data_IF_983721888188
#
_entry.id   IF_983721888188
#
_cell.length_a   1.000
_cell.length_b   1.000
_cell.length_c   1.000
_cell.angle_alpha   90.00
_cell.angle_beta   90.00
_cell.angle_gamma   90.00
#
_symmetry.space_group_name_H-M   'P 1'
#
loop_
_entity.id
_entity.type
_entity.pdbx_description
1 polymer ?
#
# COMPACT_ATOMS: atom_id res chain seq x y z
N UNK A 1 -18.96 0.25 7.41
CA UNK A 1 -18.41 1.30 7.37
C UNK A 1 -17.44 1.73 6.51
N UNK A 2 -16.33 0.82 6.22
CA UNK A 2 -15.26 0.89 5.49
C UNK A 2 -15.77 1.04 3.89
N UNK A 3 -16.79 0.44 3.21
CA UNK A 3 -17.57 0.26 2.06
C UNK A 3 -17.81 2.14 1.25
N UNK A 4 -17.95 2.30 2.38
CA UNK A 4 -18.73 3.70 2.19
C UNK A 4 -17.48 4.92 2.12
N UNK A 5 -16.89 4.60 2.95
CA UNK A 5 -15.20 5.65 2.78
C UNK A 5 -14.03 5.73 1.89
N UNK A 6 -14.04 3.98 1.37
CA UNK A 6 -13.14 4.04 0.10
C UNK A 6 -13.68 3.66 -1.32
N UNK A 7 -15.08 3.84 -1.51
CA UNK A 7 -15.49 3.72 -2.79
C UNK A 7 -15.49 4.48 -3.61
N UNK A 8 -15.96 6.13 -3.31
CA UNK A 8 -15.42 7.39 -3.88
C UNK A 8 -14.15 7.55 -4.31
N UNK A 9 -13.33 6.97 -3.43
CA UNK A 9 -11.81 7.05 -3.99
C UNK A 9 -11.22 6.10 -4.84
N UNK A 10 -12.32 4.93 -4.91
CA UNK A 10 -11.67 3.70 -6.09
C UNK A 10 -12.45 3.99 -7.47
N UNK A 11 -13.77 5.25 -7.53
CA UNK A 11 -13.77 5.74 -8.21
C UNK A 11 -13.25 6.84 -8.89
N UNK A 12 -12.97 7.57 -7.90
CA UNK A 12 -12.00 9.06 -8.40
C UNK A 12 -10.57 7.69 -9.29
N UNK A 13 -9.87 6.89 -8.60
CA UNK A 13 -8.68 6.42 -8.65
C UNK A 13 -8.80 5.56 -10.66
N UNK A 14 -10.17 5.49 -10.78
CA UNK A 14 -10.36 4.87 -12.23
C UNK A 14 -10.36 5.52 -12.75
N UNK A 15 -11.35 6.53 -12.84
CA UNK A 15 -11.47 7.59 -13.02
C UNK A 15 -9.81 8.42 -13.88
N UNK A 16 -9.21 8.20 -13.50
CA UNK A 16 -7.58 9.08 -13.10
C UNK A 16 -6.61 8.23 -14.15
N UNK A 17 -7.17 6.76 -14.54
CA UNK A 17 -5.91 6.06 -14.83
C UNK A 17 -6.20 6.27 -16.36
N UNK A 18 -6.78 6.46 -17.49
CA UNK A 18 -6.24 7.20 -18.52
C UNK A 18 -5.42 8.28 -19.09
N UNK A 19 -5.30 9.01 -18.00
CA UNK A 19 -4.04 9.89 -17.68
C UNK A 19 -2.88 9.91 -16.87
N UNK A 20 -2.87 8.58 -16.25
CA UNK A 20 -1.69 8.22 -15.49
C UNK A 20 -0.53 7.02 -16.61
N UNK A 21 -0.57 7.08 -17.48
CA UNK A 21 0.11 6.07 -18.32
C UNK A 21 1.40 7.33 -19.00
N UNK A 22 2.36 6.32 -19.72
CA UNK A 22 3.61 7.27 -19.86
C UNK A 22 3.33 8.81 -20.42
N UNK A 23 2.66 8.48 -21.62
CA UNK A 23 2.41 9.39 -22.56
C UNK A 23 1.59 10.34 -22.15
N UNK A 24 0.37 10.16 -21.69
CA UNK A 24 -0.68 11.34 -21.31
C UNK A 24 -0.30 11.77 -19.76
N UNK A 25 0.47 10.95 -18.78
CA UNK A 25 0.80 11.49 -17.62
C UNK A 25 2.20 12.63 -17.70
N UNK A 26 2.40 12.89 -19.17
CA UNK A 26 3.05 14.25 -19.08
C UNK A 26 2.44 15.33 -19.53
N UNK A 27 0.89 15.11 -20.10
CA UNK A 27 0.37 16.42 -20.66
C UNK A 27 0.32 17.18 -19.84
N UNK A 28 -0.23 18.72 -19.61
CA UNK A 28 -0.50 19.15 -19.25
C UNK A 28 -1.82 19.52 -18.77
N UNK A 29 -2.20 19.82 -17.24
CA UNK A 29 -3.28 19.56 -16.52
C UNK A 29 -4.68 19.88 -17.56
N UNK A 30 -4.51 20.96 -18.50
CA UNK A 30 -6.11 21.18 -19.07
C UNK A 30 -5.94 20.49 -20.28
N UNK A 31 -5.29 19.91 -20.75
CA UNK A 31 -4.93 18.41 -21.44
C UNK A 31 -5.37 17.37 -21.22
N UNK A 32 -4.98 17.40 -20.27
CA UNK A 32 -5.51 15.61 -19.30
C UNK A 32 -7.33 16.18 -19.17
N UNK A 33 -7.45 17.32 -18.37
CA UNK A 33 -8.88 17.38 -18.26
C UNK A 33 -9.69 16.75 -19.33
N UNK A 34 -9.14 17.58 -20.60
CA UNK A 34 -9.99 17.49 -22.10
C UNK A 34 -9.63 16.24 -22.39
N UNK A 35 -8.64 15.22 -21.92
CA UNK A 35 -8.54 13.87 -22.64
C UNK A 35 -9.74 13.18 -21.59
N UNK A 36 -9.99 13.04 -20.48
CA UNK A 36 -10.50 12.35 -19.63
C UNK A 36 -12.28 12.51 -20.21
N UNK A 37 -12.60 13.82 -20.37
CA UNK A 37 -13.95 14.20 -20.59
C UNK A 37 -14.53 13.85 -22.28
N UNK A 38 -13.20 13.37 -23.23
CA UNK A 38 -13.40 12.77 -24.24
C UNK A 38 -13.17 10.94 -24.23
N UNK A 39 -12.37 10.69 -23.15
CA UNK A 39 -11.84 8.91 -23.32
C UNK A 39 -13.51 8.18 -23.36
N UNK A 40 -13.67 7.39 -24.07
CA UNK A 40 -14.73 6.72 -24.59
C UNK A 40 -15.53 5.30 -23.46
N UNK A 41 -14.21 4.82 -23.05
CA UNK A 41 -14.07 3.95 -22.63
C UNK A 41 -14.42 4.11 -20.91
N UNK A 42 -14.50 5.22 -20.54
CA UNK A 42 -14.56 5.73 -18.52
C UNK A 42 -15.75 5.53 -18.44
N UNK A 43 -16.58 5.10 -17.68
CA UNK A 43 -17.98 5.29 -17.08
C UNK A 43 -17.89 7.00 -16.43
N UNK A 44 -16.98 7.54 -16.46
CA UNK A 44 -16.83 8.62 -16.15
C UNK A 44 -17.72 10.31 -16.74
N UNK A 45 -17.44 9.61 -18.42
CA UNK A 45 -18.91 10.47 -18.76
C UNK A 45 -20.18 10.30 -18.44
N UNK A 46 -20.54 9.32 -17.80
CA UNK A 46 -21.47 9.31 -17.10
C UNK A 46 -22.00 9.94 -15.72
N UNK A 47 -20.45 9.85 -15.46
CA UNK A 47 -20.76 11.06 -13.74
C UNK A 47 -20.71 12.66 -13.93
N UNK A 48 -19.98 12.78 -14.74
CA UNK A 48 -19.96 14.44 -15.65
C UNK A 48 -21.53 14.60 -16.08
N UNK A 49 -22.23 13.67 -16.74
CA UNK A 49 -23.05 13.96 -18.08
C UNK A 49 -24.28 12.88 -17.68
N UNK A 50 -25.87 13.71 -17.20
CA UNK A 50 -26.60 12.28 -16.90
C UNK A 50 -27.26 11.58 -18.67
N UNK A 51 -27.14 12.08 -19.55
CA UNK A 51 -27.16 12.12 -21.03
C UNK A 51 -26.47 10.66 -21.03
N UNK A 52 -25.44 10.62 -20.69
CA UNK A 52 -23.99 9.88 -21.47
C UNK A 52 -24.33 8.44 -20.44
N UNK A 53 -24.96 8.23 -19.20
CA UNK A 53 -24.90 7.56 -18.33
C UNK A 53 -24.92 5.70 -18.91
N UNK A 54 -24.62 4.84 -18.78
CA UNK A 54 -24.64 3.78 -19.06
C UNK A 54 -25.51 2.45 -17.63
N UNK A 55 -26.55 1.53 -18.35
CA UNK A 55 -27.34 1.33 -17.52
C UNK A 55 -26.94 0.24 -16.53
N UNK A 56 -25.33 0.26 -16.86
CA UNK A 56 -25.11 -1.39 -15.92
C UNK A 56 -24.49 -0.18 -14.79
N UNK A 57 -23.93 0.69 -14.80
CA UNK A 57 -23.40 1.42 -13.70
C UNK A 57 -24.35 2.03 -12.75
N UNK A 58 -24.29 1.84 -11.23
CA UNK A 58 -24.53 2.12 -10.24
C UNK A 58 -24.06 3.72 -9.83
N UNK A 59 -24.56 5.09 -10.91
CA UNK A 59 -24.27 6.13 -10.24
C UNK A 59 -24.29 6.96 -8.84
N UNK A 60 -25.74 6.31 -8.43
CA UNK A 60 -25.96 6.83 -7.12
C UNK A 60 -25.52 6.81 -6.29
N UNK A 61 -24.68 5.78 -6.06
CA UNK A 61 -23.96 4.87 -5.08
C UNK A 61 -22.24 5.74 -4.86
N UNK A 62 -22.05 6.26 -5.56
CA UNK A 62 -20.72 6.85 -5.93
C UNK A 62 -21.13 8.60 -5.40
N UNK A 63 -22.39 8.86 -6.29
CA UNK A 63 -22.72 10.30 -6.25
C UNK A 63 -23.12 10.99 -4.77
N UNK A 64 -23.92 9.71 -4.16
CA UNK A 64 -24.34 10.31 -2.39
C UNK A 64 -23.06 10.85 -1.86
N UNK A 65 -21.72 10.63 -2.06
CA UNK A 65 -21.11 11.44 -1.30
C UNK A 65 -20.68 12.71 -1.65
N UNK A 66 -21.57 12.92 -2.86
CA UNK A 66 -20.97 14.31 -3.43
C UNK A 66 -22.38 15.47 -3.63
N UNK A 67 -23.62 14.86 -2.41
CA UNK A 67 -24.76 15.25 -2.37
C UNK A 67 -25.80 14.86 -3.51
N UNK A 68 -25.77 13.50 -3.95
CA UNK A 68 -26.73 12.84 -4.71
C UNK A 68 -26.47 12.63 -6.11
N UNK A 69 -27.24 12.04 -7.00
CA UNK A 69 -27.46 11.83 -8.44
C UNK A 69 -28.48 13.23 -8.88
N UNK A 70 -27.53 13.91 -9.33
CA UNK A 70 -28.24 14.89 -9.44
C UNK A 70 -27.20 16.18 -10.05
N UNK A 71 -27.57 17.27 -10.75
CA UNK A 71 -27.17 18.47 -11.24
C UNK A 71 -25.59 18.78 -10.30
N UNK A 72 -25.83 19.04 -9.53
CA UNK A 72 -24.55 19.54 -8.38
C UNK A 72 -23.96 18.36 -8.01
N UNK A 73 -24.26 17.07 -7.80
CA UNK A 73 -23.72 16.14 -6.82
C UNK A 73 -22.27 15.70 -8.22
N UNK A 74 -22.85 15.68 -9.54
CA UNK A 74 -22.15 15.63 -10.71
C UNK A 74 -21.09 16.68 -10.52
N UNK A 75 -21.58 17.77 -10.91
CA UNK A 75 -20.59 19.06 -10.83
C UNK A 75 -19.82 18.97 -9.78
N UNK A 76 -19.80 18.56 -8.53
CA UNK A 76 -18.97 18.56 -7.47
C UNK A 76 -17.82 17.13 -7.34
N UNK A 77 -18.28 16.06 -7.98
CA UNK A 77 -17.58 14.72 -8.37
C UNK A 77 -16.25 15.58 -9.78
N UNK A 78 -16.98 16.05 -10.65
CA UNK A 78 -16.11 16.41 -11.44
C UNK A 78 -15.00 17.63 -11.10
N UNK A 79 -15.48 18.15 -10.05
CA UNK A 79 -14.29 19.55 -9.71
C UNK A 79 -13.64 18.72 -8.74
N UNK A 80 -14.10 17.47 -7.90
CA UNK A 80 -13.24 16.84 -7.20
C UNK A 80 -11.83 16.17 -8.24
N UNK A 81 -12.47 15.55 -9.11
CA UNK A 81 -11.34 14.70 -10.28
C UNK A 81 -10.22 15.49 -10.89
N UNK A 82 -10.61 17.12 -11.35
CA UNK A 82 -10.06 18.47 -11.18
C UNK A 82 -8.95 18.78 -10.50
N UNK A 83 -9.39 18.42 -9.14
CA UNK A 83 -8.41 19.16 -7.96
C UNK A 83 -7.40 17.44 -7.64
N UNK A 84 -7.88 16.31 -8.45
CA UNK A 84 -6.99 15.29 -7.60
C UNK A 84 -6.15 15.16 -9.05
N UNK A 85 -6.04 15.46 -10.13
CA UNK A 85 -5.37 15.35 -11.24
C UNK A 85 -4.06 16.80 -10.97
N UNK A 86 -4.38 17.88 -10.33
CA UNK A 86 -3.13 18.72 -9.96
C UNK A 86 -2.57 17.98 -8.28
N UNK A 87 -3.22 18.13 -7.40
CA UNK A 87 -3.04 17.19 -6.10
C UNK A 87 -1.99 16.03 -6.12
N UNK A 88 -2.94 14.96 -7.35
CA UNK A 88 -2.91 13.37 -7.19
C UNK A 88 -3.60 13.23 -5.88
N UNK A 89 -3.93 11.21 -6.20
CA UNK A 89 -4.69 10.92 -5.02
C UNK A 89 -3.87 9.93 -4.23
N UNK A 90 -3.93 10.57 -2.91
CA UNK A 90 -3.48 9.64 -2.12
C UNK A 90 -4.46 8.25 -1.82
N UNK A 91 -3.68 7.54 -2.72
CA UNK A 91 -3.77 6.51 -2.26
C UNK A 91 -3.13 5.37 -2.09
N UNK A 92 -1.74 5.29 -2.44
CA UNK A 92 -0.50 4.75 -2.53
C UNK A 92 -0.27 4.06 -1.24
N UNK A 93 -0.82 5.01 0.07
CA UNK A 93 -0.45 4.70 1.17
C UNK A 93 -1.86 3.26 1.67
N UNK A 94 -2.20 3.14 1.02
CA UNK A 94 -3.81 2.86 1.11
C UNK A 94 -4.17 1.38 0.45
N UNK A 95 -3.50 1.33 -0.98
CA UNK A 95 -3.69 0.20 -1.60
C UNK A 95 -2.40 -0.79 -1.53
N UNK A 96 -2.88 -2.14 -0.76
CA UNK A 96 -1.66 -2.76 -0.29
C UNK A 96 -1.64 -3.79 -1.65
N UNK A 97 -0.06 -3.98 -1.77
CA UNK A 97 0.06 -4.75 -3.03
C UNK A 97 -0.26 -4.38 -4.11
N UNK A 98 -0.37 -2.98 -4.99
CA UNK A 98 -1.07 -2.60 -6.09
C UNK A 98 -2.50 -2.93 -5.83
N UNK A 99 -3.35 -3.94 -5.38
CA UNK A 99 -4.72 -4.70 -5.56
C UNK A 99 -5.89 -4.29 -4.74
N UNK A 100 -5.24 -4.50 -3.11
CA UNK A 100 -6.43 -4.46 -2.69
C UNK A 100 -5.89 -3.14 -1.69
N UNK A 101 -7.65 -1.97 -1.37
CA UNK A 101 -7.69 -0.64 -0.85
C UNK A 101 -8.68 -1.28 0.69
N UNK A 102 -8.00 -0.72 1.76
CA UNK A 102 -8.95 -1.13 3.07
C UNK A 102 -7.88 -1.17 4.14
N UNK A 103 -8.66 -1.16 5.46
CA UNK A 103 -7.58 -0.77 6.95
C UNK A 103 -7.04 -2.29 6.77
N UNK A 104 -6.35 -2.60 7.57
CA UNK A 104 -5.18 -3.58 7.83
C UNK A 104 -5.82 -4.47 8.08
N UNK A 105 -6.94 -4.57 8.66
CA UNK A 105 -7.87 -5.75 9.52
C UNK A 105 -9.03 -6.39 8.82
N UNK A 106 -9.16 -5.24 7.30
CA UNK A 106 -9.90 -5.71 5.84
C UNK A 106 -8.86 -6.62 4.90
N UNK A 107 -7.57 -5.70 4.78
CA UNK A 107 -6.65 -6.62 3.90
C UNK A 107 -6.04 -7.92 4.66
N UNK A 108 -5.91 -8.24 5.80
CA UNK A 108 -5.90 -9.07 6.53
C UNK A 108 -6.89 -10.17 6.47
N UNK A 109 -7.84 -10.13 6.68
CA UNK A 109 -9.12 -10.39 6.15
C UNK A 109 -9.43 -11.04 5.20
N UNK A 110 -8.84 -10.21 3.94
CA UNK A 110 -8.73 -10.43 2.70
C UNK A 110 -7.98 -11.92 2.32
N UNK A 111 -7.12 -11.50 2.72
CA UNK A 111 -5.71 -12.09 2.55
C UNK A 111 -6.14 -13.83 3.19
N UNK A 112 -6.57 -13.60 4.35
CA UNK A 112 -6.92 -15.14 4.97
C UNK A 112 -7.85 -15.79 4.47
N UNK A 113 -8.95 -15.49 3.76
CA UNK A 113 -10.19 -15.92 3.12
C UNK A 113 -10.01 -16.13 1.49
N UNK A 114 -9.14 -15.12 1.21
CA UNK A 114 -9.34 -15.20 -0.26
C UNK A 114 -8.10 -16.09 -1.07
N UNK A 115 -7.12 -15.52 -0.50
CA UNK A 115 -5.54 -15.99 -1.00
C UNK A 115 -4.98 -17.27 -0.29
N UNK A 116 -4.81 -18.71 -1.11
CA UNK A 116 -4.44 -19.76 -0.73
C UNK A 116 -3.42 -20.14 -0.85
N UNK A 117 -2.46 -20.73 -0.19
CA UNK A 117 -1.22 -20.89 0.41
C UNK A 117 -0.26 -20.72 -1.28
N UNK A 118 -0.80 -21.40 -2.12
CA UNK A 118 -0.58 -21.82 -3.44
C UNK A 118 -0.31 -20.36 -4.46
N UNK A 119 -0.74 -19.69 -3.90
CA UNK A 119 -0.85 -18.46 -4.54
C UNK A 119 0.58 -17.17 -4.74
N UNK A 120 1.36 -17.65 -4.10
CA UNK A 120 2.78 -17.50 -4.20
C UNK A 120 3.70 -16.63 -5.59
N UNK A 121 2.79 -17.71 -6.28
CA UNK A 121 3.10 -17.10 -7.64
C UNK A 121 2.65 -16.24 -8.27
N UNK A 122 1.68 -15.74 -7.86
CA UNK A 122 0.92 -14.45 -8.12
C UNK A 122 1.83 -13.21 -7.67
N UNK A 123 2.41 -12.16 -8.28
CA UNK A 123 2.93 -10.91 -7.97
C UNK A 123 2.32 -10.57 -7.04
N UNK A 124 1.08 -10.32 -7.19
CA UNK A 124 0.26 -8.68 -5.95
C UNK A 124 -0.13 -9.82 -4.60
N UNK A 125 0.20 -11.14 -4.81
CA UNK A 125 -0.23 -11.79 -3.42
C UNK A 125 1.47 -12.09 -2.86
N UNK A 126 2.09 -12.21 -3.46
CA UNK A 126 3.44 -11.90 -2.88
C UNK A 126 3.91 -10.67 -2.42
N UNK A 127 3.43 -9.54 -2.94
CA UNK A 127 3.57 -8.21 -2.57
C UNK A 127 2.45 -8.27 -1.29
N UNK A 128 1.82 -8.38 -1.73
CA UNK A 128 0.82 -8.78 -0.13
C UNK A 128 1.20 -9.10 1.32
N UNK A 129 1.85 -10.41 0.88
CA UNK A 129 2.24 -11.52 1.69
C UNK A 129 3.67 -10.13 2.48
N UNK A 130 4.35 -9.71 1.83
CA UNK A 130 5.94 -9.15 1.93
C UNK A 130 5.30 -8.04 2.80
N UNK A 131 3.82 -7.27 2.92
CA UNK A 131 3.48 -6.22 3.23
C UNK A 131 2.76 -6.06 4.38
N UNK A 132 2.32 -7.72 4.50
CA UNK A 132 1.69 -8.17 6.05
C UNK A 132 2.77 -8.82 7.10
N UNK A 133 3.81 -9.48 6.39
CA UNK A 133 4.95 -9.43 7.13
C UNK A 133 5.46 -8.63 7.89
N UNK A 134 6.16 -8.02 6.80
CA UNK A 134 6.79 -6.92 7.36
C UNK A 134 6.09 -5.89 8.54
N UNK A 135 4.62 -5.97 8.11
CA UNK A 135 3.83 -5.05 9.70
C UNK A 135 3.70 -5.78 11.00
N UNK A 136 4.12 -7.50 10.97
CA UNK A 136 3.77 -8.32 11.89
C UNK A 136 5.57 -8.33 12.40
N UNK A 137 6.23 -8.09 11.54
CA UNK A 137 7.62 -8.00 12.60
C UNK A 137 8.21 -7.00 13.05
N UNK A 138 7.44 -5.55 12.45
CA UNK A 138 7.66 -4.54 13.08
C UNK A 138 7.28 -4.28 14.29
N UNK A 139 5.98 -4.79 14.41
CA UNK A 139 4.52 -5.00 15.48
C UNK A 139 6.04 -5.86 16.95
N UNK A 140 6.28 -6.96 15.98
CA UNK A 140 6.82 -8.11 17.50
C UNK A 140 7.96 -7.27 18.04
N UNK A 141 8.94 -6.73 16.99
CA UNK A 141 10.27 -6.16 17.68
C UNK A 141 9.99 -4.76 18.11
N UNK A 142 8.78 -4.02 18.12
CA UNK A 142 8.31 -2.99 18.83
C UNK A 142 7.96 -3.34 20.24
N UNK A 143 7.07 -4.22 20.20
CA UNK A 143 6.85 -5.45 21.56
C UNK A 143 8.48 -5.98 22.52
N UNK A 144 9.11 -6.67 21.65
CA UNK A 144 10.07 -7.26 22.41
C UNK A 144 10.85 -6.13 22.85
N UNK A 145 10.95 -5.52 22.23
CA UNK A 145 12.17 -3.98 22.42
C UNK A 145 11.80 -3.07 23.07
N UNK A 146 10.13 -2.69 23.53
CA UNK A 146 9.27 -1.85 24.04
C UNK A 146 10.32 -0.51 23.87
N UNK A 147 10.81 -0.34 22.19
CA UNK A 147 10.93 0.80 21.59
C UNK A 147 9.89 0.93 20.45
N UNK A 148 9.76 2.69 19.76
CA UNK A 148 9.39 2.27 18.42
C UNK A 148 9.72 2.26 17.51
N UNK A 149 9.36 2.18 15.97
CA UNK A 149 10.12 1.75 14.85
C UNK A 149 10.84 3.02 14.85
N UNK A 150 10.19 4.38 14.79
CA UNK A 150 11.09 5.51 14.75
C UNK A 150 12.66 5.43 15.62
N UNK A 151 12.59 4.88 17.12
CA UNK A 151 13.05 5.04 17.81
C UNK A 151 14.69 3.52 17.36
N UNK A 152 13.73 2.53 16.34
CA UNK A 152 15.12 1.99 16.04
C UNK A 152 15.48 2.36 14.78
N UNK A 153 14.81 2.86 13.88
CA UNK A 153 15.37 3.68 12.85
C UNK A 153 16.87 4.75 13.64
N UNK A 154 16.58 5.33 14.31
CA UNK A 154 17.96 6.44 14.79
C UNK A 154 18.51 6.06 15.44
N UNK A 155 18.63 4.48 16.22
CA UNK A 155 19.64 3.81 16.86
C UNK A 155 20.59 3.19 15.66
N UNK A 156 21.55 3.18 15.82
CA UNK A 156 22.50 2.87 15.25
C UNK A 156 23.17 1.29 15.77
N UNK A 157 22.79 0.79 16.14
CA UNK A 157 22.78 0.29 17.56
C UNK A 157 22.29 -1.73 16.53
N UNK A 158 22.38 -3.00 17.85
CA UNK A 158 22.03 -4.37 17.54
C UNK A 158 20.88 -4.46 17.15
N UNK A 159 19.75 -3.72 17.67
CA UNK A 159 18.14 -3.87 17.15
C UNK A 159 18.26 -3.42 15.63
N UNK A 160 18.82 -2.29 15.25
CA UNK A 160 18.60 -2.00 13.74
C UNK A 160 19.27 -2.90 12.91
N UNK A 161 20.03 -3.82 13.48
CA UNK A 161 20.54 -4.64 13.06
C UNK A 161 19.27 -6.00 12.47
N UNK A 162 19.03 -6.46 13.86
CA UNK A 162 17.88 -7.40 13.92
C UNK A 162 16.63 -7.23 12.93
N UNK A 163 16.37 -6.18 13.14
CA UNK A 163 15.20 -5.30 11.91
C UNK A 163 15.74 -5.54 10.22
N UNK A 164 17.09 -5.30 10.06
CA UNK A 164 17.58 -5.07 9.15
C UNK A 164 17.46 -6.88 8.09
N UNK A 165 17.66 -8.07 8.94
CA UNK A 165 17.72 -9.23 8.90
C UNK A 165 16.71 -9.80 8.82
N UNK A 166 15.49 -9.66 9.93
CA UNK A 166 14.30 -10.42 9.98
C UNK A 166 13.02 -9.73 8.47
N UNK A 167 13.45 -8.50 8.70
CA UNK A 167 12.87 -7.57 7.38
C UNK A 167 13.37 -8.38 6.56
N UNK A 168 14.48 -8.59 5.63
CA UNK A 168 15.09 -9.26 4.23
C UNK A 168 14.47 -10.83 4.95
N UNK A 169 14.97 -11.55 5.90
CA UNK A 169 15.04 -13.16 5.54
C UNK A 169 13.57 -13.88 5.63
N UNK A 170 12.48 -13.20 7.06
CA UNK A 170 11.24 -13.32 6.96
C UNK A 170 10.63 -12.63 6.28
N UNK A 171 10.14 -10.97 6.04
CA UNK A 171 9.54 -10.06 5.43
C UNK A 171 9.72 -10.61 4.12
N UNK A 172 11.02 -11.13 3.47
CA UNK A 172 11.57 -10.94 1.81
C UNK A 172 11.37 -9.92 1.21
N UNK A 173 11.44 -8.86 1.95
CA UNK A 173 12.18 -7.54 1.01
C UNK A 173 13.50 -7.58 1.13
N UNK A 174 14.02 -6.22 -0.15
CA UNK A 174 14.83 -6.46 -0.93
C UNK A 174 15.87 -5.36 0.12
N UNK A 175 16.98 -5.06 0.10
CA UNK A 175 18.14 -4.71 0.87
C UNK A 175 17.41 -3.02 0.94
N UNK A 176 17.26 -2.81 -0.81
CA UNK A 176 17.16 -1.09 -1.54
C UNK A 176 15.55 -1.03 -0.63
N UNK A 177 14.31 -1.66 -0.42
CA UNK A 177 13.42 -1.73 0.20
C UNK A 177 13.61 -1.33 1.40
N UNK A 178 14.29 -2.09 2.79
CA UNK A 178 14.66 -1.74 3.79
C UNK A 178 15.48 -0.33 3.87
N UNK A 179 16.55 -0.43 3.19
CA UNK A 179 16.90 1.09 3.25
C UNK A 179 16.23 2.10 3.20
N UNK A 180 15.24 2.17 2.59
CA UNK A 180 14.42 3.60 2.27
C UNK A 180 13.40 3.61 3.20
N UNK A 181 12.66 2.25 3.99
CA UNK A 181 12.25 2.13 5.16
C UNK A 181 13.06 2.58 6.77
N UNK A 182 14.32 2.61 6.64
CA UNK A 182 15.88 3.30 7.43
C UNK A 182 15.92 4.19 7.45
N UNK A 183 15.87 4.66 6.25
CA UNK A 183 16.58 5.81 5.91
C UNK A 183 18.12 5.83 5.89
N UNK A 184 18.49 5.04 5.44
CA UNK A 184 20.25 3.95 5.28
C UNK A 184 20.20 3.78 3.54
N UNK A 185 21.49 3.56 2.98
CA UNK A 185 21.52 3.07 1.53
C UNK A 185 21.43 1.41 2.06
N UNK A 186 21.33 0.84 0.60
CA UNK A 186 21.59 -0.87 0.57
C UNK A 186 22.30 -1.45 0.99
N UNK A 187 23.51 -0.65 1.10
CA UNK A 187 25.00 -1.47 1.30
C UNK A 187 24.69 -1.36 2.94
N UNK A 188 24.55 -0.23 3.65
CA UNK A 188 24.21 -0.46 4.77
C UNK A 188 23.44 -1.66 5.25
N UNK A 189 22.79 -1.90 5.03
CA UNK A 189 21.15 -3.06 5.13
C UNK A 189 22.49 -4.18 4.98
N UNK A 190 22.87 -4.64 4.02
CA UNK A 190 23.68 -5.60 3.91
C UNK A 190 24.92 -5.85 5.16
N UNK A 191 25.62 -4.69 5.09
CA UNK A 191 26.54 -4.76 6.11
C UNK A 191 25.82 -5.40 7.28
N UNK A 192 25.14 -4.30 7.67
CA UNK A 192 24.50 -4.61 9.52
C UNK A 192 23.96 -5.69 9.57
N UNK A 193 23.09 -6.68 8.39
CA UNK A 193 22.72 -7.91 8.36
C UNK A 193 23.99 -8.93 8.60
N UNK A 194 25.25 -8.42 8.30
CA UNK A 194 26.64 -9.55 7.90
C UNK A 194 27.38 -9.59 9.51
N UNK A 195 27.03 -8.40 9.94
CA UNK A 195 27.27 -8.03 11.29
C UNK A 195 27.05 -8.70 12.57
N UNK A 196 25.91 -8.59 12.52
CA UNK A 196 24.76 -9.50 12.96
C UNK A 196 24.61 -10.49 13.23
N UNK A 197 25.12 -11.42 11.80
CA UNK A 197 25.27 -13.18 11.86
C UNK A 197 26.95 -13.30 12.72
N UNK A 198 27.58 -12.59 12.07
CA UNK A 198 28.70 -12.50 13.11
C UNK A 198 28.66 -12.68 14.41
N UNK A 199 28.11 -11.59 15.05
CA UNK A 199 27.71 -11.39 16.45
C UNK A 199 26.85 -12.52 16.94
N UNK A 200 25.69 -13.58 16.31
CA UNK A 200 25.02 -14.11 16.85
C UNK A 200 25.91 -15.75 16.78
N UNK A 201 27.33 -15.60 16.38
CA UNK A 201 27.72 -16.86 16.60
C UNK A 201 28.28 -17.20 18.14
N UNK A 202 28.35 -15.62 18.59
CA UNK A 202 29.17 -16.00 20.34
C UNK A 202 28.17 -15.56 21.32
N UNK A 203 27.07 -15.08 20.83
CA UNK A 203 26.01 -14.30 21.58
C UNK A 203 24.86 -14.98 21.86
N UNK A 204 24.97 -15.59 23.25
CA UNK A 204 23.53 -16.68 23.63
C UNK A 204 22.65 -15.87 23.83
N UNK A 205 22.53 -14.67 24.18
CA UNK A 205 21.50 -13.81 24.71
C UNK A 205 20.61 -13.10 23.63
N UNK A 206 21.41 -12.91 22.01
CA UNK A 206 20.43 -12.06 21.24
C UNK A 206 20.05 -13.25 19.88
N UNK A 207 20.67 -14.61 20.59
CA UNK A 207 20.20 -15.20 20.09
C UNK A 207 18.47 -16.06 20.15
N UNK A 208 18.56 -15.16 21.46
CA UNK A 208 17.26 -15.57 22.41
C UNK A 208 16.09 -14.47 22.13
N UNK A 209 16.67 -13.29 22.09
CA UNK A 209 15.61 -12.42 21.75
C UNK A 209 15.14 -12.53 20.26
N UNK A 210 16.13 -12.74 19.08
CA UNK A 210 15.31 -12.99 17.90
C UNK A 210 14.49 -14.46 17.76
N UNK A 211 15.58 -15.21 18.66
CA UNK A 211 14.03 -16.35 18.53
C UNK A 211 12.37 -15.92 19.55
N UNK A 212 12.50 -15.35 20.47
CA UNK A 212 11.65 -14.54 21.12
C UNK A 212 10.22 -13.93 19.91
N UNK A 213 11.23 -12.91 19.12
CA UNK A 213 10.71 -12.21 18.40
C UNK A 213 10.07 -12.86 16.98
N UNK A 214 10.60 -14.00 16.61
CA UNK A 214 10.27 -14.77 15.34
C UNK A 214 9.40 -16.05 15.83
N UNK A 215 8.78 -16.10 17.51
CA UNK A 215 7.82 -16.89 17.88
C UNK A 215 6.43 -16.22 18.11
N UNK A 216 7.00 -15.03 17.89
CA UNK A 216 5.58 -14.16 17.70
C UNK A 216 4.89 -13.79 16.50
N UNK A 217 6.36 -14.19 15.50
CA UNK A 217 5.68 -14.43 13.80
C UNK A 217 4.49 -14.92 14.06
N UNK A 218 3.39 -15.28 13.37
CA UNK A 218 2.40 -15.98 12.81
C UNK A 218 3.03 -17.23 11.78
N UNK A 219 3.27 -18.42 11.91
CA UNK A 219 4.27 -19.44 11.37
C UNK A 219 3.68 -19.15 9.83
N UNK A 220 4.30 -18.22 9.15
CA UNK A 220 4.65 -17.95 7.64
C UNK A 220 5.44 -19.30 7.18
N UNK A 221 4.34 -20.43 7.00
CA UNK A 221 4.56 -21.69 6.44
C UNK A 221 5.36 -21.31 5.41
N UNK A 222 6.59 -21.50 5.37
CA UNK A 222 7.63 -21.61 4.14
C UNK A 222 7.60 -22.77 3.26
#
# INVERSE_FOLDING_TARGET
MEKKSYLHIVSRYIHLNPVRTKQEGKLPVSEKKNYLRNYPWSSLLGYIDDSRRNCIIDYARILESYGGNNKKGRRLYWETICDDLSTGIDIKEKVVGGSILGSDTFIKWVRDKYLPVKSREIPAVRRLNKYTAKEEIIAALCKETKKSFDEIKKERGIIRQIAMDLLYRVGGLSGSEIGEMLGVDYSTVSLGRKRLRERLKGDKHLCQIIKRVEADLPTIKI
#
